data_IF_548012115861
#
_entry.id   IF_548012115861
#
_cell.length_a   1.000
_cell.length_b   1.000
_cell.length_c   1.000
_cell.angle_alpha   90.00
_cell.angle_beta   90.00
_cell.angle_gamma   90.00
#
_symmetry.space_group_name_H-M   'P 1'
#
loop_
_entity.id
_entity.type
_entity.pdbx_description
1 polymer ?
#
# COMPACT_ATOMS: atom_id res chain seq x y z
N UNK A 1 -21.60 19.75 6.60
CA UNK A 1 -21.01 18.26 6.31
C UNK A 1 -20.94 17.26 7.81
N UNK A 2 -20.84 17.77 8.66
CA UNK A 2 -20.88 17.23 9.69
C UNK A 2 -21.94 16.29 9.62
N UNK A 3 -23.35 16.99 9.57
CA UNK A 3 -24.61 16.28 9.85
C UNK A 3 -25.03 14.96 9.38
N UNK A 4 -24.48 15.01 8.37
CA UNK A 4 -24.60 13.53 7.27
C UNK A 4 -23.83 12.54 8.08
N UNK A 5 -22.92 12.69 8.36
CA UNK A 5 -21.96 11.50 9.07
C UNK A 5 -22.65 11.33 10.55
N UNK A 6 -23.99 11.71 10.54
CA UNK A 6 -24.53 11.33 12.12
C UNK A 6 -25.55 10.01 11.77
N UNK A 7 -26.00 10.33 10.16
CA UNK A 7 -27.20 9.21 10.29
C UNK A 7 -26.31 7.92 9.76
N UNK A 8 -25.17 7.78 9.50
CA UNK A 8 -24.79 6.33 9.24
C UNK A 8 -24.07 6.03 10.35
N UNK A 9 -24.46 5.21 11.34
CA UNK A 9 -23.99 4.59 12.09
C UNK A 9 -22.55 3.91 12.05
N UNK A 10 -22.93 3.26 10.79
CA UNK A 10 -21.74 2.41 10.13
C UNK A 10 -20.49 3.16 9.68
N UNK A 11 -20.34 4.50 9.78
CA UNK A 11 -19.63 5.11 9.19
C UNK A 11 -18.63 5.58 10.51
N UNK A 12 -19.63 6.04 11.50
CA UNK A 12 -18.99 6.59 12.87
C UNK A 12 -18.26 5.28 13.58
N UNK A 13 -18.90 4.26 13.31
CA UNK A 13 -17.97 2.77 13.87
C UNK A 13 -16.53 2.86 13.22
N UNK A 14 -16.97 2.87 11.90
CA UNK A 14 -15.35 2.69 11.55
C UNK A 14 -14.35 3.78 11.66
N UNK A 15 -14.78 5.23 11.87
CA UNK A 15 -13.73 6.46 11.96
C UNK A 15 -13.34 5.95 13.74
N UNK A 16 -14.68 5.71 14.75
CA UNK A 16 -13.63 4.92 15.76
C UNK A 16 -12.42 4.37 15.75
N UNK A 17 -12.96 3.26 14.72
CA UNK A 17 -11.45 2.06 14.72
C UNK A 17 -10.27 2.73 14.55
N UNK A 18 -10.51 3.42 13.30
CA UNK A 18 -9.25 3.97 12.72
C UNK A 18 -8.54 5.19 13.85
N UNK A 19 -9.67 5.65 14.92
CA UNK A 19 -8.82 6.23 15.71
C UNK A 19 -8.46 5.35 17.46
N UNK A 20 -8.92 4.21 17.28
CA UNK A 20 -8.32 2.96 17.94
C UNK A 20 -7.21 2.51 17.86
N UNK A 21 -7.26 2.26 16.83
CA UNK A 21 -5.62 1.13 15.98
C UNK A 21 -5.12 2.35 15.30
N UNK A 22 -4.87 3.47 15.35
CA UNK A 22 -4.26 4.39 14.64
C UNK A 22 -2.50 3.76 14.74
N UNK A 23 -2.29 3.87 15.49
CA UNK A 23 -0.55 3.51 16.34
C UNK A 23 -0.33 2.20 15.30
N UNK A 24 -0.89 1.06 15.26
CA UNK A 24 -0.93 0.07 14.13
C UNK A 24 -1.23 0.21 12.67
N UNK A 25 -1.64 1.28 12.71
CA UNK A 25 -2.32 1.61 10.89
C UNK A 25 -0.93 2.46 10.51
N UNK A 26 -0.60 3.50 11.30
CA UNK A 26 1.01 4.40 11.43
C UNK A 26 1.52 3.58 11.08
N UNK A 27 1.85 2.68 12.06
CA UNK A 27 3.11 1.70 12.17
C UNK A 27 3.09 0.65 10.71
N UNK A 28 2.33 0.41 10.20
CA UNK A 28 1.93 -0.58 8.74
C UNK A 28 2.17 0.25 7.65
N UNK A 29 1.79 1.54 7.56
CA UNK A 29 1.96 2.85 7.05
C UNK A 29 3.38 2.85 6.50
N UNK A 30 3.79 3.16 7.46
CA UNK A 30 5.74 3.65 7.54
C UNK A 30 6.24 2.10 7.37
N UNK A 31 5.72 1.28 7.19
CA UNK A 31 6.67 0.03 7.35
C UNK A 31 6.56 -0.09 5.46
N UNK A 32 5.39 0.24 4.79
CA UNK A 32 5.07 0.27 3.79
C UNK A 32 5.79 1.04 3.11
N UNK A 33 5.90 2.30 3.31
CA UNK A 33 6.94 3.15 2.52
C UNK A 33 8.40 3.14 2.92
N UNK A 34 9.01 2.52 3.91
CA UNK A 34 10.21 1.73 4.10
C UNK A 34 10.16 0.63 2.97
N UNK A 35 9.76 -0.08 2.91
CA UNK A 35 9.80 -0.99 1.70
C UNK A 35 9.68 -0.49 0.60
N UNK A 36 8.78 -0.05 0.31
CA UNK A 36 9.14 1.18 -1.19
C UNK A 36 9.89 1.20 -1.30
N UNK A 37 10.43 3.05 -0.49
CA UNK A 37 11.97 3.26 -0.47
C UNK A 37 12.80 2.11 -0.42
N UNK A 38 13.54 1.06 -0.34
CA UNK A 38 14.56 -0.21 -0.05
C UNK A 38 14.22 -0.43 -1.23
N UNK A 39 12.79 -1.48 -1.93
CA UNK A 39 12.64 -2.09 -3.31
C UNK A 39 13.22 -1.00 -4.45
N UNK A 40 12.70 0.37 -4.49
CA UNK A 40 13.32 1.65 -5.35
C UNK A 40 14.66 2.04 -5.29
N UNK A 41 14.88 1.72 -4.42
CA UNK A 41 16.29 2.11 -4.15
C UNK A 41 17.23 0.85 -4.72
N UNK A 42 16.92 -0.08 -4.80
CA UNK A 42 17.86 -1.57 -5.63
C UNK A 42 17.42 -1.63 -6.94
N UNK A 43 16.05 -1.90 -7.01
CA UNK A 43 15.20 -1.58 -8.58
C UNK A 43 16.22 -0.33 -9.42
N UNK A 44 16.24 0.87 -8.85
CA UNK A 44 16.94 1.94 -9.09
C UNK A 44 18.76 1.50 -9.22
N UNK A 45 19.28 1.23 -8.21
CA UNK A 45 20.53 0.21 -8.63
C UNK A 45 21.00 -0.90 -9.42
N UNK A 46 19.97 -1.68 -9.99
CA UNK A 46 19.92 -2.77 -10.93
C UNK A 46 19.28 -2.41 -12.10
N UNK A 47 18.45 -2.03 -12.59
CA UNK A 47 17.87 -1.47 -13.12
C UNK A 47 18.36 -0.03 -14.04
N UNK A 48 18.63 0.99 -13.55
CA UNK A 48 19.06 1.74 -14.04
C UNK A 48 20.20 1.99 -14.80
N UNK A 49 20.52 1.89 -15.98
CA UNK A 49 21.53 2.08 -17.17
C UNK A 49 22.27 3.73 -16.93
N UNK A 50 23.51 3.54 -15.84
CA UNK A 50 24.47 4.40 -16.06
C UNK A 50 25.12 5.31 -17.42
N UNK A 51 25.31 4.21 -18.39
CA UNK A 51 25.89 4.52 -19.61
C UNK A 51 24.42 5.50 -20.54
N UNK A 52 23.67 4.97 -20.18
CA UNK A 52 22.49 6.03 -21.13
C UNK A 52 21.57 6.95 -20.55
N UNK A 53 21.88 6.67 -18.88
CA UNK A 53 20.93 7.37 -17.79
C UNK A 53 19.44 7.51 -17.98
N UNK A 54 19.07 6.64 -18.62
CA UNK A 54 17.56 5.54 -18.46
C UNK A 54 17.30 4.78 -17.99
N UNK A 55 15.85 4.05 -17.57
CA UNK A 55 15.77 2.78 -17.91
C UNK A 55 15.20 2.43 -18.85
N UNK A 56 15.74 1.26 -19.13
CA UNK A 56 15.04 0.81 -20.88
C UNK A 56 13.38 0.37 -20.79
N UNK A 57 13.27 1.10 -21.65
CA UNK A 57 11.76 0.90 -21.68
C UNK A 57 11.60 0.02 -22.51
N UNK A 58 10.75 -0.75 -22.90
CA UNK A 58 9.88 -2.06 -23.40
C UNK A 58 9.73 -1.45 -25.00
N UNK A 59 9.21 -0.09 -24.92
CA UNK A 59 8.56 0.78 -26.23
C UNK A 59 9.76 1.49 -27.07
N UNK A 60 11.02 1.28 -26.85
CA UNK A 60 12.03 2.31 -27.56
C UNK A 60 12.22 3.77 -27.36
N UNK A 61 10.81 4.09 -26.67
CA UNK A 61 10.98 5.59 -26.39
C UNK A 61 11.84 6.31 -24.81
N UNK A 62 13.21 6.24 -25.38
CA UNK A 62 14.32 6.39 -24.41
C UNK A 62 14.23 8.21 -24.44
N UNK A 63 13.68 8.62 -24.26
CA UNK A 63 13.46 10.37 -23.99
C UNK A 63 14.13 10.31 -22.39
N UNK A 64 15.54 11.15 -22.06
CA UNK A 64 15.54 11.40 -20.74
C UNK A 64 14.48 12.89 -20.06
N UNK A 65 13.50 11.74 -19.76
CA UNK A 65 12.44 12.42 -18.78
C UNK A 65 12.96 12.72 -17.27
N UNK A 66 12.34 13.55 -16.28
CA UNK A 66 12.86 13.85 -15.09
C UNK A 66 13.34 12.61 -14.23
N UNK A 67 13.58 13.04 -13.12
CA UNK A 67 14.26 12.32 -11.90
C UNK A 67 13.75 10.74 -11.73
N UNK A 68 15.11 10.27 -12.24
CA UNK A 68 14.65 8.66 -12.44
C UNK A 68 14.91 7.95 -11.32
N UNK A 69 15.05 8.27 -10.20
CA UNK A 69 14.34 7.96 -8.80
C UNK A 69 13.05 8.13 -8.48
N UNK A 70 12.26 9.18 -8.64
CA UNK A 70 11.11 8.69 -8.54
C UNK A 70 10.24 7.88 -9.87
N UNK A 71 11.09 7.70 -10.54
CA UNK A 71 10.33 6.49 -11.75
C UNK A 71 10.48 5.23 -10.77
N UNK A 72 11.95 4.69 -10.52
CA UNK A 72 12.02 3.95 -10.04
C UNK A 72 11.01 3.44 -8.40
N UNK A 73 10.44 4.46 -7.53
CA UNK A 73 9.16 4.53 -6.98
C UNK A 73 8.03 4.62 -7.34
N UNK A 74 7.86 5.26 -8.52
CA UNK A 74 6.42 4.70 -9.38
C UNK A 74 6.53 3.53 -9.27
N UNK A 75 7.62 2.83 -10.19
CA UNK A 75 7.37 1.48 -10.52
C UNK A 75 6.94 0.47 -9.02
N UNK A 76 7.75 0.60 -8.42
CA UNK A 76 7.66 -0.22 -6.94
C UNK A 76 6.60 -0.08 -6.21
N UNK A 77 5.90 1.01 -6.17
CA UNK A 77 4.83 1.64 -5.56
C UNK A 77 3.81 0.77 -6.01
N UNK A 78 3.21 0.70 -8.14
CA UNK A 78 2.12 0.15 -8.67
C UNK A 78 2.36 -1.85 -8.67
N UNK A 79 3.69 -1.86 -8.46
CA UNK A 79 3.82 -3.24 -8.44
C UNK A 79 3.32 -4.05 -6.87
N UNK A 80 4.18 -3.07 -6.28
CA UNK A 80 3.46 -3.57 -4.41
C UNK A 80 1.89 -3.38 -4.34
N UNK A 81 1.33 -1.97 -5.08
CA UNK A 81 -0.29 -2.00 -4.99
C UNK A 81 -1.00 -2.61 -5.90
N UNK A 82 -0.29 -3.48 -6.85
CA UNK A 82 -0.63 -4.44 -7.71
C UNK A 82 -1.48 -4.25 -8.98
N UNK A 83 -1.36 -2.88 -9.26
CA UNK A 83 -1.72 -1.66 -9.79
C UNK A 83 -0.95 -2.40 -11.55
N UNK A 84 0.49 -2.82 -11.81
CA UNK A 84 0.87 -3.43 -12.50
C UNK A 84 0.88 -2.55 -14.43
N UNK A 85 1.14 -1.19 -14.23
CA UNK A 85 0.65 -0.65 -15.48
C UNK A 85 1.60 -1.17 -17.08
N UNK A 86 2.76 -1.34 -16.26
CA UNK A 86 3.65 -2.02 -17.62
C UNK A 86 4.10 -1.33 -18.43
N UNK A 87 4.16 0.14 -17.95
CA UNK A 87 5.01 0.74 -19.13
C UNK A 87 6.60 0.73 -18.21
N UNK A 88 7.08 0.23 -17.01
CA UNK A 88 8.07 -0.04 -17.09
C UNK A 88 8.34 -1.53 -16.60
N UNK A 89 9.58 -2.10 -16.60
CA UNK A 89 9.65 -3.58 -16.28
C UNK A 89 11.14 -4.24 -16.32
N UNK A 90 11.45 -5.05 -15.11
CA UNK A 90 12.50 -5.14 -15.51
C UNK A 90 13.17 -6.24 -16.26
N UNK A 91 14.11 -5.66 -16.46
CA UNK A 91 15.07 -6.20 -17.71
C UNK A 91 15.99 -7.46 -17.35
N UNK A 92 16.46 -6.81 -15.98
CA UNK A 92 17.72 -7.47 -15.01
C UNK A 92 17.12 -9.05 -14.68
N UNK A 93 17.72 -9.88 -14.49
CA UNK A 93 17.47 -11.37 -13.87
C UNK A 93 17.36 -10.93 -11.91
N UNK A 94 17.85 -10.31 -11.77
CA UNK A 94 17.93 -9.84 -10.26
C UNK A 94 16.59 -9.00 -10.09
N UNK A 95 16.11 -7.61 -10.58
CA UNK A 95 15.14 -6.91 -11.10
C UNK A 95 13.51 -7.91 -10.59
N UNK A 96 13.90 -9.04 -11.92
CA UNK A 96 13.01 -10.07 -12.61
C UNK A 96 12.46 -11.16 -10.87
N UNK A 97 13.66 -11.23 -10.03
CA UNK A 97 13.64 -11.99 -8.74
C UNK A 97 12.90 -11.42 -8.09
N UNK A 98 13.22 -9.98 -7.39
CA UNK A 98 12.95 -8.80 -6.83
C UNK A 98 11.16 -8.81 -6.81
N UNK A 99 10.74 -8.35 -7.92
CA UNK A 99 9.45 -8.29 -8.78
C UNK A 99 8.80 -9.43 -8.00
N UNK A 100 8.94 -10.35 -8.02
CA UNK A 100 8.22 -11.59 -7.68
C UNK A 100 8.03 -11.94 -6.11
N UNK A 101 9.03 -11.36 -5.74
CA UNK A 101 9.17 -11.17 -3.95
C UNK A 101 8.67 -10.01 -3.45
N UNK A 102 8.65 -8.43 -4.58
CA UNK A 102 8.13 -7.68 -3.98
C UNK A 102 6.24 -8.06 -3.90
N UNK A 103 6.10 -8.27 -5.09
CA UNK A 103 4.79 -8.98 -5.16
C UNK A 103 4.11 -9.83 -3.78
N UNK A 104 4.64 -11.11 -3.39
CA UNK A 104 4.24 -11.52 -2.77
C UNK A 104 4.43 -11.04 -1.08
N UNK A 105 5.00 -9.86 -1.06
CA UNK A 105 5.55 -9.45 0.48
C UNK A 105 4.22 -7.88 0.50
N UNK A 106 4.00 -7.61 -0.98
CA UNK A 106 2.69 -6.77 -1.05
C UNK A 106 1.68 -7.26 -0.65
N UNK A 107 1.02 -8.09 -0.76
CA UNK A 107 -0.16 -9.11 -0.59
C UNK A 107 0.34 -9.17 1.21
N UNK A 108 1.03 -9.81 1.34
CA UNK A 108 0.72 -10.26 2.78
C UNK A 108 0.88 -8.24 4.03
N UNK A 109 1.89 -7.95 3.36
CA UNK A 109 1.79 -6.37 4.59
C UNK A 109 0.26 -5.69 4.47
N UNK A 110 -0.78 -5.81 2.88
CA UNK A 110 -1.73 -5.29 2.79
C UNK A 110 -2.78 -5.80 3.32
N UNK A 111 -2.60 -7.02 3.99
CA UNK A 111 -3.35 -7.95 4.80
C UNK A 111 -3.69 -7.07 5.82
N UNK A 112 -3.03 -6.84 6.88
CA UNK A 112 -2.47 -6.24 7.98
C UNK A 112 -3.27 -5.60 8.83
N UNK A 113 -3.57 -4.03 7.87
CA UNK A 113 -4.41 -2.90 8.48
C UNK A 113 -5.64 -3.38 7.91
N UNK A 114 -5.63 -4.42 6.71
CA UNK A 114 -7.48 -4.44 6.41
C UNK A 114 -7.89 -5.39 7.60
N UNK A 115 -6.88 -6.47 8.34
CA UNK A 115 -7.72 -7.41 9.61
C UNK A 115 -7.95 -6.54 10.31
N UNK A 116 -6.97 -5.43 10.57
CA UNK A 116 -7.09 -4.61 11.86
C UNK A 116 -8.33 -4.03 12.10
N UNK A 117 -9.13 -3.42 10.71
CA UNK A 117 -10.51 -2.69 10.47
C UNK A 117 -11.26 -3.59 10.32
N UNK A 118 -11.63 -5.04 10.22
CA UNK A 118 -12.26 -5.78 9.88
C UNK A 118 -12.41 -5.91 11.45
N UNK A 119 -11.37 -6.34 12.03
CA UNK A 119 -11.43 -6.69 13.51
C UNK A 119 -12.18 -6.04 14.07
N UNK A 120 -11.79 -4.55 14.12
CA UNK A 120 -12.19 -3.38 14.64
C UNK A 120 -13.40 -3.35 14.72
N UNK A 121 -14.17 -3.17 13.35
CA UNK A 121 -15.42 -3.38 12.66
C UNK A 121 -16.49 -4.05 13.74
N UNK A 122 -16.12 -5.41 13.60
CA UNK A 122 -16.66 -6.62 14.05
C UNK A 122 -16.70 -6.60 15.80
N UNK A 123 -15.94 -6.08 16.42
CA UNK A 123 -15.90 -5.38 18.05
C UNK A 123 -16.63 -4.50 18.08
N UNK A 124 -16.76 -3.34 17.43
CA UNK A 124 -17.79 -2.59 17.51
C UNK A 124 -19.34 -2.93 17.42
N UNK A 125 -19.36 -3.85 16.57
CA UNK A 125 -20.98 -4.38 16.13
C UNK A 125 -21.35 -4.93 17.78
N UNK A 126 -20.50 -6.02 17.64
CA UNK A 126 -20.64 -6.80 18.89
C UNK A 126 -21.18 -6.00 20.19
N UNK A 127 -19.92 -4.98 20.27
CA UNK A 127 -20.78 -4.14 21.83
C UNK A 127 -21.70 -3.73 21.55
N UNK A 128 -22.17 -3.33 20.24
CA UNK A 128 -23.73 -2.50 20.38
C UNK A 128 -25.09 -3.59 20.38
N UNK A 129 -24.96 -4.84 20.05
CA UNK A 129 -25.35 -5.83 19.76
C UNK A 129 -25.82 -6.13 21.61
N UNK A 130 -24.74 -6.14 22.74
CA UNK A 130 -24.67 -7.10 23.26
C UNK A 130 -25.54 -5.47 24.70
N UNK A 131 -25.33 -4.33 24.58
CA UNK A 131 -25.91 -3.47 25.00
C UNK A 131 -27.41 -3.16 24.56
N UNK A 132 -27.66 -3.36 23.22
CA UNK A 132 -29.09 -3.82 23.17
C UNK A 132 -29.89 -4.54 24.16
N UNK A 133 -29.19 -6.01 24.26
CA UNK A 133 -29.48 -6.68 24.82
C UNK A 133 -29.83 -7.11 26.44
N UNK A 134 -28.62 -5.89 27.07
CA UNK A 134 -28.71 -5.55 28.08
C UNK A 134 -29.78 -4.64 28.60
N UNK A 135 -29.85 -3.84 27.85
CA UNK A 135 -31.51 -2.71 27.91
C UNK A 135 -32.93 -3.16 27.68
N UNK A 136 -32.58 -4.74 27.48
CA UNK A 136 -34.43 -5.22 26.93
C UNK A 136 -34.12 -6.43 28.12
N UNK A 137 -33.68 -6.49 29.06
CA UNK A 137 -33.62 -7.35 30.35
C UNK A 137 -34.25 -6.09 31.40
#
# INVERSE_FOLDING_TARGET
MVFLLSYFKPFAALFRVFKKEKLVLIYTFVFILFVILIFSIIFYLEEYDKATGIFMKKDGQNKPDGNQFLKAIYFTTVTMTTIGYGDLTPTTQVGRIMVIVLSIIGIAIFAIPSGVIAGGFIHELKTQIDHKKKNKN
#
